data_IF_077366029337
#
_entry.id   IF_077366029337
#
_cell.length_a   1.000
_cell.length_b   1.000
_cell.length_c   1.000
_cell.angle_alpha   90.00
_cell.angle_beta   90.00
_cell.angle_gamma   90.00
#
_symmetry.space_group_name_H-M   'P 1'
#
loop_
_entity.id
_entity.type
_entity.pdbx_description
1 polymer ?
#
# COMPACT_ATOMS: atom_id res chain seq x y z
N UNK A 1 -54.10 -9.07 -3.41
CA UNK A 1 -53.47 -9.42 -2.26
C UNK A 1 -52.08 -8.70 -2.38
N UNK A 2 -52.30 -7.41 -1.80
CA UNK A 2 -51.21 -6.37 -1.44
C UNK A 2 -50.32 -6.75 -0.53
N UNK A 3 -49.09 -7.38 -1.36
CA UNK A 3 -47.78 -7.41 -0.66
C UNK A 3 -47.74 -5.87 0.43
N UNK A 4 -47.39 -5.79 1.95
CA UNK A 4 -46.66 -4.87 2.04
C UNK A 4 -45.06 -5.09 2.62
N UNK A 5 -44.46 -4.03 1.42
CA UNK A 5 -43.10 -3.89 1.89
C UNK A 5 -42.66 -3.59 3.32
N UNK A 6 -42.72 -4.30 4.54
CA UNK A 6 -41.93 -3.37 5.81
C UNK A 6 -40.92 -2.52 5.43
N UNK A 7 -40.43 -1.33 6.24
CA UNK A 7 -39.58 -0.59 6.13
C UNK A 7 -37.98 -1.59 6.42
N UNK A 8 -37.12 -1.18 5.22
CA UNK A 8 -35.86 -1.50 5.45
C UNK A 8 -35.53 -0.87 7.18
N UNK A 9 -35.01 -1.69 8.08
CA UNK A 9 -34.10 -1.31 9.02
C UNK A 9 -32.63 -0.95 8.61
N UNK A 10 -32.71 0.13 9.16
CA UNK A 10 -31.51 1.08 9.10
C UNK A 10 -29.83 0.18 9.33
N UNK A 11 -29.12 -0.15 8.15
CA UNK A 11 -27.87 -0.85 9.34
C UNK A 11 -27.05 -0.44 10.21
N UNK A 12 -26.95 -0.59 11.26
CA UNK A 12 -26.17 0.39 12.08
C UNK A 12 -24.81 -0.17 11.42
N UNK A 13 -24.58 1.10 11.36
CA UNK A 13 -22.90 0.92 10.81
C UNK A 13 -21.82 0.90 12.31
N UNK A 14 -20.90 -0.28 12.46
CA UNK A 14 -20.94 -0.42 13.58
C UNK A 14 -19.79 1.03 14.03
N UNK A 15 -19.71 1.02 15.15
CA UNK A 15 -18.97 2.41 15.94
C UNK A 15 -17.53 2.01 16.11
N UNK A 16 -16.90 3.03 15.64
CA UNK A 16 -15.56 3.03 15.41
C UNK A 16 -14.79 2.28 16.48
N UNK A 17 -15.49 2.59 17.69
CA UNK A 17 -15.43 2.90 19.09
C UNK A 17 -15.04 1.24 19.25
N UNK A 18 -16.28 0.42 18.97
CA UNK A 18 -15.82 -0.71 19.20
C UNK A 18 -15.09 -1.97 18.51
N UNK A 19 -14.32 -1.40 17.54
CA UNK A 19 -13.45 -1.97 16.41
C UNK A 19 -12.03 -1.98 17.52
N UNK A 20 -11.66 -3.31 17.53
CA UNK A 20 -10.27 -4.28 17.89
C UNK A 20 -9.52 -3.33 17.24
N UNK A 21 -8.15 -2.45 17.63
CA UNK A 21 -7.07 -2.33 17.27
C UNK A 21 -5.56 -2.91 16.98
N UNK A 22 -5.91 -4.09 16.07
CA UNK A 22 -5.08 -5.37 15.79
C UNK A 22 -3.27 -4.35 16.22
N UNK A 23 -2.84 -4.92 16.88
CA UNK A 23 -1.22 -4.39 17.09
C UNK A 23 -0.60 -4.79 15.75
N UNK A 24 0.51 -4.10 15.04
CA UNK A 24 1.11 -4.28 13.97
C UNK A 24 2.14 -5.31 14.53
N UNK A 25 2.65 -5.93 13.60
CA UNK A 25 3.71 -7.07 14.11
C UNK A 25 5.39 -6.25 14.11
N UNK A 26 6.00 -7.13 14.80
CA UNK A 26 7.62 -5.98 14.79
C UNK A 26 8.31 -6.26 13.37
N UNK A 27 8.60 -4.96 13.15
CA UNK A 27 9.23 -4.66 12.03
C UNK A 27 10.94 -4.71 12.25
N UNK A 28 11.73 -5.22 11.61
CA UNK A 28 13.22 -5.61 11.63
C UNK A 28 14.07 -4.75 10.78
N UNK A 29 13.26 -4.24 9.97
CA UNK A 29 13.63 -3.49 8.66
C UNK A 29 14.48 -4.86 7.68
N UNK A 30 13.74 -5.99 6.83
CA UNK A 30 14.13 -6.78 6.49
C UNK A 30 13.63 -6.49 5.22
N UNK A 31 12.97 -6.26 5.08
CA UNK A 31 11.61 -6.35 3.39
C UNK A 31 10.67 -4.73 3.33
N UNK A 32 10.70 -4.60 2.39
CA UNK A 32 9.82 -3.67 1.82
C UNK A 32 8.42 -4.07 2.05
N UNK A 33 8.10 -5.42 1.88
CA UNK A 33 6.94 -5.51 1.94
C UNK A 33 6.39 -5.74 3.48
N UNK A 34 7.35 -5.83 4.17
CA UNK A 34 7.02 -6.40 5.56
C UNK A 34 6.99 -4.52 6.36
N UNK A 35 7.84 -3.53 5.77
CA UNK A 35 7.74 -2.24 6.06
C UNK A 35 6.43 -1.82 5.52
N UNK A 36 5.76 -2.02 4.64
CA UNK A 36 4.28 -1.41 3.98
C UNK A 36 3.03 -2.20 4.75
N UNK A 37 3.13 -3.23 5.32
CA UNK A 37 2.33 -4.18 6.38
C UNK A 37 2.37 -3.69 7.60
N UNK A 38 3.50 -3.38 8.05
CA UNK A 38 3.86 -2.45 9.43
C UNK A 38 3.16 -1.02 9.43
N UNK A 39 3.19 -0.52 8.44
CA UNK A 39 3.20 0.90 8.35
C UNK A 39 1.41 0.89 8.30
N UNK A 40 0.96 0.37 6.95
CA UNK A 40 -0.56 0.05 6.73
C UNK A 40 -1.33 0.39 8.36
N UNK A 41 -0.61 -0.80 9.13
CA UNK A 41 -1.24 -1.23 10.56
C UNK A 41 -1.32 -0.31 11.47
N UNK A 42 -0.07 0.44 11.40
CA UNK A 42 -0.26 1.80 12.27
C UNK A 42 -0.96 2.90 11.79
N UNK A 43 -1.33 2.88 10.27
CA UNK A 43 -2.55 3.90 10.02
C UNK A 43 -3.40 3.53 10.42
N UNK A 44 -3.68 2.52 9.93
CA UNK A 44 -5.00 1.36 10.22
C UNK A 44 -5.74 2.25 11.93
N UNK A 45 -4.28 1.95 12.89
CA UNK A 45 -4.76 1.96 14.63
C UNK A 45 -4.92 3.49 14.38
N UNK A 46 -4.50 4.12 13.76
CA UNK A 46 -4.46 5.67 13.80
C UNK A 46 -6.46 6.37 13.43
N UNK A 47 -6.45 5.67 12.53
CA UNK A 47 -7.77 6.03 11.64
C UNK A 47 -9.13 5.30 12.40
N UNK A 48 -8.36 4.35 13.44
CA UNK A 48 -9.72 3.54 14.13
C UNK A 48 -10.06 4.44 15.53
N UNK A 49 -8.92 5.04 15.83
CA UNK A 49 -8.77 5.54 17.55
C UNK A 49 -8.04 7.19 17.25
N UNK A 50 -8.51 8.05 16.90
CA UNK A 50 -8.25 9.37 15.69
C UNK A 50 -8.08 10.14 17.59
N UNK A 51 -8.36 10.05 18.83
CA UNK A 51 -8.37 10.47 19.98
C UNK A 51 -7.40 9.80 20.81
N UNK A 52 -6.80 8.54 20.09
CA UNK A 52 -5.58 8.29 21.30
C UNK A 52 -4.41 8.39 20.32
N UNK A 53 -4.28 8.56 19.34
CA UNK A 53 -3.22 9.44 18.48
C UNK A 53 -3.61 10.60 17.41
N UNK A 54 -3.76 11.80 18.69
CA UNK A 54 -4.33 13.00 17.84
C UNK A 54 -3.43 14.09 17.13
N UNK A 55 -1.96 13.52 17.56
CA UNK A 55 -0.77 14.52 16.54
C UNK A 55 -0.18 13.56 16.27
N UNK A 56 1.01 13.73 15.38
CA UNK A 56 1.67 12.86 14.71
C UNK A 56 2.75 12.51 16.01
N UNK A 57 3.14 13.01 17.19
CA UNK A 57 4.05 12.67 18.16
C UNK A 57 3.73 11.59 18.75
N UNK A 58 2.25 11.28 18.71
CA UNK A 58 1.70 10.52 19.88
C UNK A 58 1.68 8.87 18.62
N UNK A 59 1.51 9.26 17.44
CA UNK A 59 1.49 8.52 15.95
C UNK A 59 2.62 7.67 15.63
N UNK A 60 3.82 8.54 16.13
CA UNK A 60 5.50 8.04 16.01
C UNK A 60 5.90 7.39 17.26
N UNK A 61 5.09 7.71 18.19
CA UNK A 61 5.63 7.00 19.69
C UNK A 61 5.45 5.83 19.41
N UNK A 62 4.04 5.44 18.99
CA UNK A 62 3.08 4.19 18.82
C UNK A 62 3.48 3.34 17.94
N UNK A 63 4.13 3.95 16.62
CA UNK A 63 4.87 2.93 15.73
C UNK A 63 6.16 2.73 16.29
N UNK A 64 6.85 3.69 16.79
CA UNK A 64 8.59 3.25 17.34
C UNK A 64 8.75 1.54 17.94
N UNK A 65 7.36 1.75 19.33
CA UNK A 65 7.52 0.46 20.17
C UNK A 65 7.85 -0.70 19.52
N UNK A 66 7.26 -0.87 17.70
CA UNK A 66 7.43 -2.32 17.67
C UNK A 66 8.40 -2.29 16.35
N UNK A 67 9.05 -1.25 16.37
CA UNK A 67 10.83 -0.95 15.96
C UNK A 67 11.31 -2.46 16.23
N UNK A 68 12.40 -3.23 16.00
CA UNK A 68 13.20 -4.36 16.30
C UNK A 68 14.41 -3.96 15.01
N UNK A 69 15.35 -4.72 16.25
CA UNK A 69 16.55 -5.17 15.39
C UNK A 69 17.47 -3.70 14.93
N UNK A 70 18.14 -3.83 13.54
CA UNK A 70 18.73 -2.44 13.05
C UNK A 70 17.36 -1.37 12.82
N UNK A 71 16.64 -1.40 12.82
CA UNK A 71 15.91 -0.32 12.35
C UNK A 71 15.75 0.17 13.88
N UNK A 72 15.43 -0.82 14.77
CA UNK A 72 15.62 0.05 16.28
C UNK A 72 16.64 1.14 16.62
N UNK A 73 17.86 0.74 16.38
CA UNK A 73 19.18 1.49 16.68
C UNK A 73 19.09 2.36 15.54
N UNK A 74 18.77 1.93 14.63
CA UNK A 74 19.05 3.80 13.85
C UNK A 74 17.64 4.77 14.06
N UNK A 75 16.28 4.34 14.59
CA UNK A 75 15.18 5.15 15.11
C UNK A 75 15.81 5.87 16.47
N UNK A 76 16.47 5.00 17.56
CA UNK A 76 17.17 5.82 18.78
C UNK A 76 18.18 7.05 17.99
N UNK A 77 19.24 6.30 17.29
CA UNK A 77 20.19 7.12 16.94
C UNK A 77 19.55 8.66 16.42
N UNK A 78 18.35 8.40 15.77
CA UNK A 78 17.59 9.93 14.71
C UNK A 78 17.10 10.68 16.39
N UNK A 79 16.79 10.26 16.96
CA UNK A 79 16.13 10.57 18.07
C UNK A 79 16.29 11.46 19.26
N UNK A 80 18.29 10.64 19.36
CA UNK A 80 19.00 11.75 20.11
C UNK A 80 19.53 13.10 19.63
N UNK A 81 20.03 12.78 18.34
CA UNK A 81 20.27 13.84 17.21
C UNK A 81 19.37 15.14 17.12
N UNK A 82 17.67 14.51 16.52
CA UNK A 82 16.65 15.48 16.55
C UNK A 82 16.08 16.07 17.96
N UNK A 83 16.11 15.24 18.94
CA UNK A 83 15.06 15.45 19.87
C UNK A 83 13.93 13.97 19.95
N UNK A 84 13.57 13.96 21.01
CA UNK A 84 12.45 13.02 21.09
C UNK A 84 11.29 13.92 21.01
N UNK A 85 10.53 13.10 20.09
CA UNK A 85 8.80 13.53 19.73
C UNK A 85 8.83 15.09 18.64
N UNK A 86 10.23 15.17 18.53
CA UNK A 86 10.13 16.55 17.33
C UNK A 86 9.95 15.76 15.64
N UNK A 87 9.42 14.17 15.33
CA UNK A 87 9.52 13.97 14.28
C UNK A 87 8.28 13.73 13.55
N UNK A 88 8.07 14.04 12.60
CA UNK A 88 6.44 14.20 12.02
C UNK A 88 6.26 12.74 11.70
N UNK A 89 4.76 12.54 11.22
CA UNK A 89 4.84 10.75 10.66
C UNK A 89 5.43 10.58 9.50
N UNK A 90 5.21 11.75 8.36
CA UNK A 90 5.54 11.60 7.16
C UNK A 90 7.19 11.81 7.01
N UNK A 91 7.66 12.46 8.00
CA UNK A 91 9.34 12.66 8.13
C UNK A 91 9.58 10.89 8.78
N UNK A 92 9.36 10.38 9.82
CA UNK A 92 9.13 8.80 10.12
C UNK A 92 8.98 7.63 9.26
N UNK A 93 7.95 7.78 8.77
CA UNK A 93 7.64 6.87 7.53
C UNK A 93 8.43 6.84 6.04
N UNK A 94 9.11 7.96 6.04
CA UNK A 94 10.50 8.20 4.96
C UNK A 94 11.89 7.71 5.68
N UNK A 95 12.04 8.03 7.17
CA UNK A 95 13.54 7.69 7.35
C UNK A 95 13.56 5.81 7.28
N UNK A 96 12.41 5.15 7.74
CA UNK A 96 12.02 4.11 7.35
C UNK A 96 12.41 3.12 5.81
N UNK A 97 11.80 4.20 4.80
CA UNK A 97 12.01 3.97 4.07
C UNK A 97 13.55 3.90 2.97
N UNK A 98 13.90 4.77 3.41
CA UNK A 98 15.29 5.07 3.35
C UNK A 98 16.54 4.31 4.29
N UNK A 99 15.85 3.95 5.20
CA UNK A 99 16.86 2.87 5.92
C UNK A 99 17.40 1.33 5.25
N UNK A 100 15.84 0.82 4.38
CA UNK A 100 16.02 -0.19 3.38
C UNK A 100 16.96 0.07 2.57
N UNK A 101 16.76 1.18 2.14
CA UNK A 101 17.48 1.59 0.54
C UNK A 101 18.01 3.01 0.46
N UNK A 102 18.96 3.47 -0.37
CA UNK A 102 18.98 4.65 -0.58
C UNK A 102 18.44 5.25 -1.75
N UNK A 103 17.70 6.22 -1.38
CA UNK A 103 16.04 6.71 -2.02
C UNK A 103 16.42 6.80 -3.72
N UNK A 104 17.81 6.80 -3.93
CA UNK A 104 18.23 7.32 -5.60
C UNK A 104 18.56 5.50 -5.75
N UNK A 105 19.16 4.76 -5.60
CA UNK A 105 19.24 3.69 -6.06
C UNK A 105 18.00 2.64 -5.02
N UNK A 106 16.73 3.68 -4.57
CA UNK A 106 15.28 2.58 -4.52
C UNK A 106 14.57 2.96 -5.74
N UNK A 107 14.27 4.20 -6.05
CA UNK A 107 13.50 4.59 -7.31
C UNK A 107 14.10 3.66 -8.35
N UNK A 108 15.55 3.67 -8.78
CA UNK A 108 16.23 3.58 -10.11
C UNK A 108 15.96 1.77 -9.75
N UNK A 109 15.62 1.18 -8.71
CA UNK A 109 15.73 -0.46 -8.86
C UNK A 109 14.32 -0.75 -9.27
N UNK A 110 13.40 0.03 -8.73
CA UNK A 110 11.67 0.28 -8.40
C UNK A 110 11.51 0.13 -10.22
N UNK A 111 11.96 1.22 -10.89
CA UNK A 111 12.03 1.88 -12.46
C UNK A 111 12.27 0.40 -13.29
N UNK A 112 13.44 -0.40 -12.94
CA UNK A 112 14.03 -1.27 -13.57
C UNK A 112 13.44 -2.56 -13.47
N UNK A 113 12.84 -2.60 -12.09
CA UNK A 113 11.62 -4.04 -11.75
C UNK A 113 10.62 -3.60 -12.83
N UNK A 114 10.07 -2.43 -12.91
CA UNK A 114 8.59 -1.90 -13.62
C UNK A 114 8.76 -2.34 -14.65
N UNK A 115 10.08 -1.64 -15.27
CA UNK A 115 10.22 -1.69 -16.60
C UNK A 115 10.37 -3.07 -17.05
N UNK A 116 11.01 -4.31 -16.62
CA UNK A 116 11.19 -5.86 -16.48
C UNK A 116 10.28 -6.35 -16.95
N UNK A 117 9.19 -5.43 -15.74
CA UNK A 117 7.80 -6.81 -15.21
C UNK A 117 7.32 -7.17 -16.48
N UNK A 118 7.18 -8.48 -16.49
CA UNK A 118 6.38 -9.08 -17.39
C UNK A 118 5.18 -10.13 -16.35
N UNK A 119 3.70 -10.60 -16.73
CA UNK A 119 3.37 -11.22 -16.43
C UNK A 119 3.83 -12.34 -16.42
N UNK A 120 4.02 -13.93 -15.35
CA UNK A 120 4.51 -15.21 -15.22
C UNK A 120 3.23 -15.89 -15.70
N UNK A 121 3.09 -16.95 -16.47
CA UNK A 121 2.30 -18.10 -17.06
C UNK A 121 1.97 -18.44 -16.10
N UNK A 122 1.95 -18.50 -15.08
CA UNK A 122 1.22 -19.21 -13.75
C UNK A 122 0.82 -17.71 -13.04
N UNK A 123 0.54 -16.78 -13.28
CA UNK A 123 0.15 -15.33 -12.53
C UNK A 123 -1.20 -15.41 -13.06
N UNK A 124 -1.90 -14.89 -12.17
CA UNK A 124 -3.32 -14.10 -12.38
C UNK A 124 -2.97 -12.82 -13.08
N UNK A 125 -4.16 -12.16 -13.77
CA UNK A 125 -3.75 -10.88 -13.96
C UNK A 125 -4.11 -9.93 -12.60
N UNK A 126 -4.79 -9.91 -11.73
CA UNK A 126 -4.91 -9.38 -10.60
C UNK A 126 -3.63 -10.08 -9.64
N UNK A 127 -3.18 -10.79 -9.49
CA UNK A 127 -1.78 -10.81 -8.80
C UNK A 127 -0.77 -10.12 -9.70
N UNK A 128 -0.52 -10.23 -10.49
CA UNK A 128 0.51 -8.97 -11.64
C UNK A 128 0.20 -7.85 -11.37
N UNK A 129 -1.03 -6.76 -11.52
CA UNK A 129 -1.73 -5.24 -11.55
C UNK A 129 -1.43 -5.57 -10.31
N UNK A 130 -1.37 -6.14 -8.78
CA UNK A 130 -1.23 -5.73 -7.63
C UNK A 130 0.23 -5.55 -7.69
N UNK A 131 1.11 -6.97 -7.91
CA UNK A 131 2.12 -6.51 -8.05
C UNK A 131 3.13 -5.37 -8.88
N UNK A 132 2.42 -4.44 -9.80
CA UNK A 132 2.97 -3.78 -10.77
C UNK A 132 2.35 -2.25 -9.76
N UNK A 133 1.16 -2.39 -9.19
CA UNK A 133 0.42 -1.01 -8.01
C UNK A 133 1.82 -0.92 -6.54
N UNK A 134 2.66 -2.21 -6.49
CA UNK A 134 3.66 -2.30 -5.41
C UNK A 134 4.97 -1.88 -6.15
N UNK A 135 4.99 -1.73 -7.36
CA UNK A 135 6.65 -1.24 -7.87
C UNK A 135 6.04 0.34 -8.18
N UNK A 136 4.69 0.73 -8.39
CA UNK A 136 4.04 2.05 -8.90
C UNK A 136 4.08 3.09 -7.41
N UNK A 137 4.20 2.56 -6.12
CA UNK A 137 4.59 3.11 -4.75
C UNK A 137 5.63 4.04 -4.91
N UNK A 138 7.05 3.47 -5.62
CA UNK A 138 7.63 4.57 -5.25
C UNK A 138 8.32 4.98 -6.56
N UNK A 139 7.83 5.06 -8.09
CA UNK A 139 7.59 5.39 -9.15
C UNK A 139 6.64 7.11 -9.21
N UNK A 140 7.29 7.87 -9.50
CA UNK A 140 6.67 9.09 -10.59
C UNK A 140 5.12 8.48 -10.38
N UNK A 141 4.20 9.50 -10.10
CA UNK A 141 2.50 8.99 -10.38
C UNK A 141 2.26 9.09 -11.81
N UNK A 142 1.71 7.65 -12.29
CA UNK A 142 1.66 7.45 -13.52
C UNK A 142 -0.30 7.82 -13.57
N UNK A 143 -0.66 8.55 -14.49
CA UNK A 143 -2.84 8.39 -15.11
C UNK A 143 -2.90 7.37 -14.74
N UNK A 144 -3.69 7.08 -14.77
CA UNK A 144 -5.08 6.20 -14.64
C UNK A 144 -4.68 5.17 -16.49
N UNK A 145 -4.83 6.06 -17.17
CA UNK A 145 -4.47 5.54 -18.82
C UNK A 145 -2.96 4.83 -19.10
N UNK A 146 -2.34 5.51 -18.54
CA UNK A 146 -0.90 5.27 -18.91
C UNK A 146 -0.66 3.61 -17.53
N UNK A 147 -1.39 3.73 -16.62
CA UNK A 147 -1.25 2.45 -15.56
C UNK A 147 -2.06 1.11 -16.41
N UNK A 148 -3.32 1.49 -17.27
CA UNK A 148 -3.64 0.24 -18.02
C UNK A 148 -3.25 0.05 -18.77
N UNK A 149 -2.35 1.00 -19.71
CA UNK A 149 -1.63 0.53 -20.91
C UNK A 149 -0.52 -0.22 -20.62
N UNK A 150 0.42 0.04 -19.59
CA UNK A 150 1.40 -0.46 -18.63
C UNK A 150 1.22 -2.37 -18.66
N UNK A 151 -0.01 -2.05 -17.72
CA UNK A 151 -0.31 -3.62 -17.43
C UNK A 151 -0.98 -4.51 -18.63
N UNK A 152 -1.23 -3.52 -19.61
CA UNK A 152 -2.05 -4.60 -21.24
C UNK A 152 -0.50 -5.01 -21.39
N UNK A 153 0.51 -4.05 -21.77
CA UNK A 153 1.54 -4.17 -22.42
C UNK A 153 2.56 -5.46 -21.69
N UNK A 154 2.63 -5.59 -20.84
CA UNK A 154 3.00 -6.85 -20.03
C UNK A 154 2.23 -7.65 -19.50
N UNK A 155 1.04 -7.97 -19.88
CA UNK A 155 0.52 -9.24 -19.85
C UNK A 155 0.90 -10.28 -20.75
N UNK A 156 0.49 -11.43 -20.43
CA UNK A 156 1.02 -12.59 -21.36
C UNK A 156 0.27 -12.46 -22.90
N UNK A 157 1.41 -13.23 -23.61
CA UNK A 157 0.46 -12.72 -25.49
C UNK A 157 -1.06 -13.78 -25.28
N UNK A 158 -1.05 -14.54 -24.79
CA UNK A 158 -2.80 -15.12 -24.88
C UNK A 158 -3.73 -14.16 -24.43
N UNK A 159 -3.57 -13.48 -23.21
CA UNK A 159 -4.51 -12.36 -22.47
C UNK A 159 -4.25 -11.62 -23.38
N UNK A 160 -3.00 -11.02 -24.01
CA UNK A 160 -3.10 -9.81 -24.95
C UNK A 160 -4.28 -9.57 -26.67
N UNK A 161 -3.84 -10.99 -27.12
CA UNK A 161 -4.28 -11.36 -27.77
C UNK A 161 -5.98 -11.38 -27.91
N UNK A 162 -6.11 -11.73 -27.08
CA UNK A 162 -7.65 -12.32 -26.37
C UNK A 162 -8.40 -10.69 -26.01
N UNK A 163 -7.49 -9.69 -25.28
CA UNK A 163 -7.83 -8.46 -25.06
C UNK A 163 -7.91 -7.71 -26.46
N UNK A 164 -7.13 -7.91 -27.47
CA UNK A 164 -6.96 -7.13 -28.65
C UNK A 164 -8.72 -6.93 -29.63
N UNK A 165 -9.18 -8.22 -29.34
CA UNK A 165 -10.51 -8.57 -29.90
C UNK A 165 -11.49 -7.75 -29.29
N UNK A 166 -11.15 -6.81 -28.92
CA UNK A 166 -12.36 -6.25 -28.27
C UNK A 166 -12.25 -5.28 -29.37
N UNK A 167 -13.51 -4.36 -29.45
CA UNK A 167 -13.39 -2.81 -30.11
C UNK A 167 -13.19 -1.80 -29.23
N UNK A 168 -12.90 -1.75 -27.79
CA UNK A 168 -12.57 -0.59 -26.91
C UNK A 168 -11.64 -1.43 -25.60
N UNK A 169 -10.26 -0.62 -25.81
CA UNK A 169 -9.01 -1.19 -25.08
C UNK A 169 -9.58 -0.23 -23.47
N UNK A 170 -9.98 -0.71 -22.51
CA UNK A 170 -10.60 -0.45 -21.19
C UNK A 170 -9.37 1.12 -20.75
N UNK A 171 -9.30 2.05 -20.62
CA UNK A 171 -8.92 3.41 -19.93
C UNK A 171 -8.23 3.15 -18.80
N UNK A 172 -8.30 2.09 -17.75
CA UNK A 172 -8.38 1.87 -16.27
C UNK A 172 -7.86 0.08 -16.55
N UNK A 173 -6.70 0.93 -15.10
CA UNK A 173 -6.10 -0.53 -15.02
C UNK A 173 -7.95 -1.79 -14.48
N UNK A 174 -8.79 -1.18 -13.39
CA UNK A 174 -9.88 -1.58 -12.71
C UNK A 174 -9.98 -2.76 -13.78
N UNK A 175 -10.76 -2.09 -15.35
CA UNK A 175 -11.76 -2.54 -16.12
C UNK A 175 -11.09 -3.13 -16.82
N UNK A 176 -9.54 -3.43 -17.08
CA UNK A 176 -8.65 -4.18 -17.69
C UNK A 176 -8.68 -5.23 -17.08
N UNK A 177 -8.63 -5.44 -15.33
CA UNK A 177 -8.67 -6.72 -14.94
C UNK A 177 -10.00 -7.19 -14.97
N UNK A 178 -11.45 -6.69 -14.81
CA UNK A 178 -12.43 -7.57 -15.18
C UNK A 178 -12.66 -7.73 -17.07
N UNK A 179 -12.26 -7.55 -17.38
CA UNK A 179 -12.25 -8.02 -18.72
C UNK A 179 -11.19 -9.23 -18.73
N UNK A 180 -10.26 -9.09 -17.94
CA UNK A 180 -9.08 -10.41 -18.18
C UNK A 180 -9.00 -11.46 -17.62
N UNK A 181 -10.32 -11.57 -16.94
CA UNK A 181 -10.10 -12.59 -15.15
C UNK A 181 -11.80 -13.45 -16.20
#
# INVERSE_FOLDING_TARGET
MEGKSGPATPRKVPSTRDIRVIKPEPYDGKTLQALREYLHRCETAFRLKPETYPDDAWKVLYASQFLTGASAEAWLRLENENGKDNTIWEQYTTFLRDLQQDPVTRAATMARRYNDANQRPYQTVIQFANYMDSLEAELPTYTNAQRAQHLFAKLIPEIRTALNNYQEIPKTRADLIKLAT
#
